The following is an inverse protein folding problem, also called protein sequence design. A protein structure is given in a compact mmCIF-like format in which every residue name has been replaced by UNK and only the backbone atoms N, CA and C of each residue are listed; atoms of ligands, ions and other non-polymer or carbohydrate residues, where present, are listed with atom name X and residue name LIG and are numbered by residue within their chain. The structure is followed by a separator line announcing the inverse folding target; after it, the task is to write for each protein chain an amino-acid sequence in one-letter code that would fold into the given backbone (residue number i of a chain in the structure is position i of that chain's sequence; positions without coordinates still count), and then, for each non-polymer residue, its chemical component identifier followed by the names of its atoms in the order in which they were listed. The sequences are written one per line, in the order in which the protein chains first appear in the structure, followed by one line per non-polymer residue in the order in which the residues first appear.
data_IF_763743141895
#
_entry.id   IF_763743141895
#
_cell.length_a   1.000
_cell.length_b   1.000
_cell.length_c   1.000
_cell.angle_alpha   90.00
_cell.angle_beta   90.00
_cell.angle_gamma   90.00
#
_symmetry.space_group_name_H-M   'P 1'
#
loop_
_entity.id
_entity.type
_entity.pdbx_description
1 polymer ?
#
# COMPACT_ATOMS: atom_id res chain seq x y z
N UNK A 1 13.77 -3.54 1.36
CA UNK A 1 14.94 -3.14 2.02
C UNK A 1 14.39 -2.96 3.37
N UNK A 2 14.38 -3.80 4.71
CA UNK A 2 13.68 -3.49 6.08
C UNK A 2 14.34 -2.21 6.62
N UNK A 3 13.64 -0.98 6.83
CA UNK A 3 14.70 0.29 7.44
C UNK A 3 14.80 -0.01 8.77
N UNK A 4 16.35 -0.16 8.98
CA UNK A 4 16.29 -0.42 10.30
C UNK A 4 16.40 0.26 11.15
N UNK A 5 15.83 0.08 12.55
CA UNK A 5 15.28 1.22 13.38
C UNK A 5 16.38 2.00 14.62
N UNK A 6 17.85 1.74 13.99
CA UNK A 6 19.26 2.74 14.75
C UNK A 6 19.78 3.80 13.82
N UNK A 7 19.29 4.09 12.68
CA UNK A 7 19.66 5.20 12.08
C UNK A 7 18.63 7.00 12.17
N UNK A 8 17.55 6.91 12.67
CA UNK A 8 16.49 7.39 12.94
C UNK A 8 16.40 8.56 13.66
N UNK A 9 17.30 7.72 14.99
CA UNK A 9 17.06 8.39 16.69
C UNK A 9 17.93 10.01 16.96
N UNK A 10 18.51 9.91 16.07
CA UNK A 10 20.05 10.96 16.55
C UNK A 10 20.60 12.45 15.35
N UNK A 11 18.49 12.95 15.00
CA UNK A 11 18.43 13.92 14.14
C UNK A 11 17.39 14.62 14.15
N UNK A 12 16.15 13.85 14.74
CA UNK A 12 14.60 14.63 14.75
C UNK A 12 14.74 14.82 15.99
N UNK A 13 14.71 15.95 16.21
CA UNK A 13 13.39 16.92 17.23
C UNK A 13 11.73 16.57 17.54
N UNK A 14 11.77 15.10 17.63
CA UNK A 14 10.57 13.82 17.84
C UNK A 14 10.05 15.22 19.24
N UNK A 15 9.25 15.91 19.11
CA UNK A 15 8.24 16.15 20.38
C UNK A 15 7.34 14.69 21.12
N UNK A 16 7.07 14.91 22.50
CA UNK A 16 6.71 13.73 22.77
C UNK A 16 5.18 13.89 22.55
N UNK A 17 4.19 13.15 22.20
CA UNK A 17 2.94 12.97 22.17
C UNK A 17 2.85 13.20 23.39
N UNK A 18 2.36 14.31 23.77
CA UNK A 18 1.26 14.29 25.00
C UNK A 18 -0.29 13.90 25.05
N UNK A 19 -0.89 14.09 25.91
CA UNK A 19 -2.48 13.44 26.57
C UNK A 19 -3.18 14.20 25.41
N UNK A 20 -2.85 15.64 25.12
CA UNK A 20 -3.31 16.61 25.03
C UNK A 20 -3.68 16.72 23.41
N UNK A 21 -1.92 16.76 22.58
CA UNK A 21 -2.05 16.72 21.22
C UNK A 21 -2.83 15.37 20.81
N UNK A 22 -2.65 14.27 21.46
CA UNK A 22 -3.03 12.87 21.24
C UNK A 22 -4.71 13.05 21.12
N UNK A 23 -5.93 13.84 22.31
CA UNK A 23 -6.64 14.14 21.75
C UNK A 23 -7.05 14.82 21.25
N UNK A 24 -6.55 15.63 20.63
CA UNK A 24 -6.10 16.95 19.27
C UNK A 24 -6.75 15.78 18.24
N UNK A 25 -5.80 14.89 17.69
CA UNK A 25 -5.79 14.34 16.85
C UNK A 25 -6.98 13.22 16.77
N UNK A 26 -7.63 12.63 17.70
CA UNK A 26 -8.55 11.61 18.02
C UNK A 26 -10.18 12.56 17.50
N UNK A 27 -9.88 13.85 18.30
CA UNK A 27 -10.93 14.82 17.93
C UNK A 27 -10.98 15.87 16.60
N UNK A 28 -10.17 15.25 15.83
CA UNK A 28 -10.22 16.36 14.62
C UNK A 28 -10.30 18.16 14.47
N UNK A 29 -9.36 18.46 15.92
CA UNK A 29 -9.68 19.73 16.15
C UNK A 29 -8.72 20.80 15.76
N UNK A 30 -9.56 21.45 14.73
CA UNK A 30 -8.81 22.56 13.77
C UNK A 30 -8.36 23.68 14.34
N UNK A 31 -8.42 24.13 15.83
CA UNK A 31 -7.89 24.85 16.77
C UNK A 31 -6.40 24.45 16.75
N UNK A 32 -5.74 22.88 16.03
CA UNK A 32 -4.51 22.83 16.48
C UNK A 32 -3.60 22.85 14.87
N UNK A 33 -4.28 22.93 13.54
CA UNK A 33 -3.70 23.07 12.65
C UNK A 33 -2.77 23.91 12.80
N UNK A 34 -1.57 23.65 11.97
CA UNK A 34 -0.64 24.50 12.09
C UNK A 34 0.70 24.74 13.12
N UNK A 35 0.20 24.21 14.43
CA UNK A 35 0.73 24.11 15.24
C UNK A 35 1.64 23.30 15.65
N UNK A 36 0.90 21.65 15.14
CA UNK A 36 1.62 20.83 15.07
C UNK A 36 1.22 19.52 13.55
N UNK A 37 2.46 18.98 13.23
CA UNK A 37 1.53 17.99 12.17
C UNK A 37 2.25 16.42 12.82
N UNK A 38 1.23 15.46 12.48
CA UNK A 38 1.35 14.02 13.03
C UNK A 38 1.56 13.29 11.95
N UNK A 39 3.14 12.44 12.01
CA UNK A 39 2.86 11.61 10.68
C UNK A 39 2.92 10.17 11.28
N UNK A 40 2.59 8.82 10.86
CA UNK A 40 2.03 7.66 10.65
C UNK A 40 3.07 6.98 10.24
N UNK A 41 3.97 6.18 11.11
CA UNK A 41 5.64 5.15 10.87
C UNK A 41 5.05 4.18 10.06
N UNK A 42 3.81 3.42 9.92
CA UNK A 42 3.28 2.38 9.30
C UNK A 42 2.74 2.79 7.85
N UNK A 43 2.69 3.84 7.64
CA UNK A 43 2.23 4.54 6.01
C UNK A 43 3.17 5.51 5.39
N UNK A 44 4.11 6.06 6.64
CA UNK A 44 4.63 7.20 5.92
C UNK A 44 4.52 8.33 5.69
N UNK A 45 2.99 8.18 6.19
CA UNK A 45 1.91 9.81 5.84
C UNK A 45 1.66 10.51 6.77
N UNK A 46 2.13 11.47 6.87
CA UNK A 46 1.97 12.82 7.58
C UNK A 46 0.98 13.94 7.16
N UNK A 47 -0.14 14.29 8.28
CA UNK A 47 -1.31 14.84 8.61
C UNK A 47 -1.24 16.11 9.64
N UNK A 48 -2.59 16.65 9.29
CA UNK A 48 -2.87 18.21 10.17
C UNK A 48 -3.57 17.80 11.40
N UNK A 49 -3.83 18.03 12.51
CA UNK A 49 -4.39 17.30 13.78
C UNK A 49 -6.41 17.29 13.41
N UNK A 50 -6.67 18.03 12.20
CA UNK A 50 -8.16 17.99 11.98
C UNK A 50 -8.23 17.12 10.81
N UNK A 51 -7.27 16.18 10.39
CA UNK A 51 -7.58 15.05 9.76
C UNK A 51 -8.65 14.20 9.65
N UNK A 52 -9.46 14.22 8.80
CA UNK A 52 -10.73 12.96 8.82
C UNK A 52 -9.91 11.72 8.60
N UNK A 53 -9.09 11.49 8.72
CA UNK A 53 -8.37 9.93 8.19
C UNK A 53 -8.61 9.13 9.39
N UNK A 54 -8.63 7.54 9.31
CA UNK A 54 -8.96 6.80 10.39
C UNK A 54 -7.74 7.05 11.43
N UNK A 55 -8.42 7.32 12.86
CA UNK A 55 -7.09 7.32 13.32
C UNK A 55 -5.86 6.73 13.94
N UNK A 56 -4.76 6.55 13.46
CA UNK A 56 -3.78 5.60 13.52
C UNK A 56 -3.53 4.93 15.33
N UNK A 57 -3.02 4.06 15.76
CA UNK A 57 -2.46 3.43 16.74
C UNK A 57 -1.61 4.73 17.41
N UNK A 58 -1.68 4.74 18.51
CA UNK A 58 -0.98 5.88 19.24
C UNK A 58 0.42 5.55 19.33
N UNK A 59 1.14 4.84 19.02
CA UNK A 59 2.40 3.80 19.31
C UNK A 59 3.41 4.20 17.83
N UNK A 60 2.47 4.46 16.78
CA UNK A 60 3.13 4.34 15.22
C UNK A 60 3.24 6.05 15.17
N UNK A 61 2.91 6.86 16.05
CA UNK A 61 2.77 8.52 15.42
C UNK A 61 4.16 8.90 15.96
N UNK A 62 4.54 9.78 15.05
CA UNK A 62 5.41 10.88 15.36
C UNK A 62 4.86 12.51 15.10
N UNK A 63 5.65 13.01 15.94
CA UNK A 63 5.07 14.40 15.80
C UNK A 63 6.00 15.67 15.50
N UNK A 64 5.78 16.47 14.06
CA UNK A 64 6.67 17.64 13.86
C UNK A 64 5.96 18.78 13.87
N UNK A 65 6.83 19.70 14.15
CA UNK A 65 6.13 21.20 14.38
C UNK A 65 6.02 21.68 13.27
N UNK A 66 6.53 21.22 11.96
CA UNK A 66 6.61 21.62 10.66
C UNK A 66 6.62 21.02 9.56
N UNK A 67 5.77 21.03 8.51
CA UNK A 67 5.31 20.43 7.72
C UNK A 67 7.28 19.81 6.72
N UNK A 68 7.73 21.09 6.67
CA UNK A 68 9.53 20.91 6.27
C UNK A 68 10.26 19.90 7.25
N UNK A 69 9.82 19.68 8.80
CA UNK A 69 10.88 18.22 9.69
C UNK A 69 9.88 17.00 8.71
N UNK A 70 8.60 17.31 8.55
CA UNK A 70 8.03 16.11 7.73
C UNK A 70 8.60 15.61 6.93
N UNK A 71 9.02 16.33 5.84
CA UNK A 71 9.36 15.98 4.95
C UNK A 71 10.61 15.96 4.97
N UNK A 72 11.41 16.20 5.53
CA UNK A 72 13.30 15.90 5.78
C UNK A 72 13.21 14.56 6.30
N UNK A 73 12.44 14.37 7.14
CA UNK A 73 11.89 12.90 7.80
C UNK A 73 11.45 12.07 6.88
N UNK A 74 11.70 12.31 5.73
CA UNK A 74 10.77 11.39 4.29
C UNK A 74 9.63 11.31 4.28
N UNK A 75 8.44 11.78 5.46
CA UNK A 75 6.97 11.47 5.28
C UNK A 75 6.40 12.16 4.30
N UNK A 76 5.55 12.12 3.81
CA UNK A 76 5.05 12.33 2.70
C UNK A 76 3.27 13.06 2.74
N UNK A 77 2.81 13.98 1.96
CA UNK A 77 1.79 14.88 2.51
C UNK A 77 0.43 14.31 2.72
N UNK A 78 0.02 13.96 3.36
CA UNK A 78 -1.65 13.15 3.11
C UNK A 78 -2.37 14.03 2.13
N UNK A 79 -3.14 13.34 1.09
CA UNK A 79 -3.63 13.72 0.32
C UNK A 79 -5.17 14.06 0.65
N UNK A 80 -5.31 13.63 2.06
CA UNK A 80 -6.87 14.25 2.43
C UNK A 80 -6.75 15.18 2.96
N UNK A 81 -6.02 16.10 3.84
CA UNK A 81 -5.78 16.85 4.81
C UNK A 81 -5.02 18.16 4.02
N UNK A 82 -4.12 17.95 2.89
CA UNK A 82 -3.25 18.29 2.44
C UNK A 82 -2.52 19.61 3.08
N UNK A 83 -1.16 19.08 3.95
CA UNK A 83 -0.66 19.67 4.98
C UNK A 83 0.05 20.79 4.44
N UNK A 84 0.68 20.72 3.71
CA UNK A 84 1.38 21.39 3.09
C UNK A 84 0.76 22.21 1.33
N UNK A 85 -0.53 22.68 1.57
CA UNK A 85 -1.43 23.15 0.69
C UNK A 85 -1.23 22.60 -0.46
N UNK A 86 -0.06 21.79 -1.30
CA UNK A 86 0.31 20.85 -2.09
C UNK A 86 -0.53 19.65 -2.41
N UNK A 87 -1.12 19.43 -3.67
CA UNK A 87 -1.71 17.97 -3.65
C UNK A 87 -0.64 17.09 -4.51
N UNK A 88 -0.31 16.15 -3.70
CA UNK A 88 0.65 15.20 -4.14
C UNK A 88 0.09 14.90 -5.61
N UNK A 89 0.99 14.60 -6.68
CA UNK A 89 0.69 14.01 -7.92
C UNK A 89 0.05 13.03 -8.14
N UNK A 90 -0.86 12.12 -8.97
CA UNK A 90 -1.44 11.50 -8.99
C UNK A 90 -0.31 10.08 -9.44
N UNK A 91 0.76 10.43 -10.36
CA UNK A 91 1.54 9.85 -9.97
C UNK A 91 2.42 8.62 -9.31
N UNK A 92 3.16 9.73 -8.58
CA UNK A 92 3.14 9.47 -7.03
C UNK A 92 2.50 8.53 -6.05
N UNK A 93 1.35 8.89 -6.00
CA UNK A 93 0.48 8.64 -5.46
C UNK A 93 -0.01 6.84 -5.85
N UNK A 94 0.07 6.85 -7.08
CA UNK A 94 -0.73 5.53 -7.71
C UNK A 94 0.77 4.50 -7.01
N UNK A 95 1.81 5.10 -7.50
CA UNK A 95 3.12 4.36 -7.42
C UNK A 95 3.34 3.92 -5.61
N UNK A 96 2.98 4.57 -4.79
CA UNK A 96 2.92 4.42 -3.52
C UNK A 96 1.81 3.15 -3.11
N UNK A 97 0.60 3.07 -3.67
CA UNK A 97 -0.41 2.16 -3.61
C UNK A 97 0.18 0.81 -4.63
N UNK A 98 0.43 0.68 -5.65
CA UNK A 98 1.28 0.06 -6.75
C UNK A 98 2.86 -0.78 -5.56
N UNK A 99 3.06 -0.48 -5.38
CA UNK A 99 4.51 -0.92 -4.56
C UNK A 99 3.98 -1.14 -3.06
N UNK A 100 2.88 -1.00 -2.45
CA UNK A 100 2.09 -1.28 -1.22
C UNK A 100 1.65 -2.72 -1.72
N UNK A 101 0.98 -2.98 -3.32
CA UNK A 101 0.30 -4.22 -3.31
C UNK A 101 1.45 -5.17 -3.89
N UNK A 102 2.47 -4.68 -4.69
CA UNK A 102 3.46 -5.69 -4.90
C UNK A 102 4.19 -5.96 -3.52
N UNK A 103 4.15 -5.21 -2.49
CA UNK A 103 4.76 -6.15 -1.35
C UNK A 103 3.70 -7.22 -0.67
N UNK A 104 2.82 -7.07 -0.74
CA UNK A 104 1.49 -7.77 -0.19
C UNK A 104 0.37 -8.40 -0.72
N UNK A 105 0.86 -8.33 -2.16
CA UNK A 105 -0.48 -9.19 -3.21
C UNK A 105 -0.72 -10.97 -2.52
N UNK A 106 -0.08 -11.27 -1.63
CA UNK A 106 -0.55 -12.97 -1.25
C UNK A 106 -2.27 -11.95 -0.30
N UNK A 107 -2.05 -11.16 0.64
CA UNK A 107 -2.94 -10.91 0.92
C UNK A 107 -4.29 -10.44 0.72
N UNK A 108 -5.06 -10.45 1.73
CA UNK A 108 -6.33 -9.63 1.32
C UNK A 108 -6.34 -8.70 1.04
N UNK A 109 -6.91 -7.19 -0.26
CA UNK A 109 -6.40 -6.26 -0.36
C UNK A 109 -7.32 -5.90 -0.83
N UNK A 110 -8.61 -5.20 -0.37
CA UNK A 110 -9.83 -4.87 -0.87
C UNK A 110 -9.65 -3.46 -1.15
N UNK A 111 -10.36 -2.75 -1.65
CA UNK A 111 -10.20 -1.13 -2.40
C UNK A 111 -10.44 -0.71 -1.47
N UNK A 112 -11.00 -0.44 -0.43
CA UNK A 112 -11.01 0.18 0.76
C UNK A 112 -10.02 -0.01 1.63
N UNK A 113 -9.18 -0.57 1.94
CA UNK A 113 -7.73 -1.23 2.82
C UNK A 113 -7.04 -0.43 2.30
N UNK A 114 -7.10 -0.58 0.74
CA UNK A 114 -5.91 0.08 -0.37
C UNK A 114 -6.25 2.15 -0.17
N UNK A 115 -7.72 2.70 0.24
CA UNK A 115 -7.63 3.55 -0.31
C UNK A 115 -7.58 4.51 1.25
N UNK A 116 -7.71 3.74 2.77
CA UNK A 116 -7.13 4.01 3.61
C UNK A 116 -5.76 4.17 4.30
N UNK A 117 -4.73 3.03 3.50
CA UNK A 117 -3.85 3.19 3.33
C UNK A 117 -2.87 4.24 2.50
N UNK A 118 -3.65 4.35 1.41
CA UNK A 118 -2.73 5.43 0.74
C UNK A 118 -3.91 7.09 0.94
N UNK A 119 -4.84 6.69 2.31
CA UNK A 119 -5.17 7.91 2.43
C UNK A 119 -6.42 9.05 1.59
N UNK A 120 -6.96 8.26 0.80
CA UNK A 120 -7.89 9.03 -0.46
C UNK A 120 -9.05 8.10 -0.33
N UNK A 121 -10.16 8.13 -1.27
CA UNK A 121 -10.68 7.80 -1.28
C UNK A 121 -11.14 6.39 -2.05
N UNK A 122 -12.02 5.04 -1.85
CA UNK A 122 -12.10 4.00 -2.70
C UNK A 122 -12.37 4.30 -4.48
N UNK A 123 -13.00 5.22 -4.64
CA UNK A 123 -13.95 5.84 -5.82
C UNK A 123 -12.28 6.77 -6.57
N UNK A 124 -12.03 7.38 -5.82
CA UNK A 124 -11.16 8.17 -6.50
C UNK A 124 -9.85 7.40 -6.66
N UNK A 125 -9.33 6.22 -5.91
CA UNK A 125 -8.36 5.56 -6.09
C UNK A 125 -8.58 4.80 -7.67
N UNK A 126 -9.69 4.19 -7.23
CA UNK A 126 -10.01 3.28 -8.43
C UNK A 126 -9.95 4.24 -9.80
N UNK A 127 -10.48 5.24 -9.80
CA UNK A 127 -10.45 6.41 -11.04
C UNK A 127 -9.46 6.53 -11.12
N UNK A 128 -8.11 6.91 -10.52
CA UNK A 128 -7.10 7.60 -10.63
C UNK A 128 -5.88 6.17 -10.92
N UNK A 129 -6.13 5.14 -10.39
CA UNK A 129 -5.29 3.97 -11.03
C UNK A 129 -5.49 3.63 -12.00
N UNK A 130 -6.72 3.66 -12.59
CA UNK A 130 -6.93 2.91 -13.58
C UNK A 130 -6.85 4.24 -15.24
N UNK A 131 -6.56 5.29 -14.59
CA UNK A 131 -6.11 6.45 -15.22
C UNK A 131 -4.76 5.98 -15.74
N UNK A 132 -4.06 6.29 -14.44
CA UNK A 132 -2.52 6.59 -14.73
C UNK A 132 -1.91 4.70 -14.97
N UNK A 133 -2.37 3.84 -14.41
CA UNK A 133 -1.73 2.26 -14.99
C UNK A 133 -2.70 1.45 -16.15
N UNK A 134 -3.70 1.64 -16.42
CA UNK A 134 -4.35 1.45 -17.68
C UNK A 134 -5.97 0.49 -17.15
N UNK A 135 -5.52 0.01 -15.72
CA UNK A 135 -6.22 -1.04 -15.35
C UNK A 135 -6.76 -0.76 -13.90
N UNK A 136 -7.86 -1.28 -13.25
CA UNK A 136 -8.25 -1.17 -12.08
C UNK A 136 -7.13 -1.95 -11.05
N UNK A 137 -7.07 -1.53 -9.65
CA UNK A 137 -6.49 -1.93 -8.57
C UNK A 137 -6.56 -3.67 -8.42
N UNK A 138 -7.42 -4.11 -8.57
CA UNK A 138 -7.99 -5.58 -8.62
C UNK A 138 -7.58 -6.02 -9.76
N UNK A 139 -7.85 -6.17 -11.07
CA UNK A 139 -6.90 -6.23 -12.29
C UNK A 139 -5.42 -6.46 -12.16
N UNK A 140 -4.96 -5.53 -11.31
CA UNK A 140 -3.30 -5.06 -11.13
C UNK A 140 -2.81 -6.08 -9.92
N UNK A 141 -4.01 -6.22 -8.81
CA UNK A 141 -3.35 -7.72 -7.94
C UNK A 141 -3.40 -9.01 -8.67
N UNK A 142 -4.67 -9.27 -9.56
CA UNK A 142 -4.64 -10.19 -10.15
C UNK A 142 -3.37 -10.66 -11.07
N UNK A 143 -3.09 -9.70 -12.09
CA UNK A 143 -2.05 -9.75 -12.38
C UNK A 143 -0.67 -10.01 -12.23
N UNK A 144 -0.49 -9.27 -10.72
CA UNK A 144 0.72 -9.70 -9.99
C UNK A 144 0.60 -11.04 -9.48
N UNK A 145 -0.34 -11.79 -8.68
CA UNK A 145 -0.72 -12.79 -8.85
C UNK A 145 -0.64 -13.72 -9.69
N UNK A 146 -0.59 -14.06 -10.88
CA UNK A 146 -0.81 -14.55 -11.90
C UNK A 146 0.76 -14.53 -12.31
N UNK A 147 1.83 -13.50 -12.58
CA UNK A 147 2.83 -13.20 -12.66
C UNK A 147 3.83 -14.05 -11.89
N UNK A 148 3.59 -14.17 -10.43
CA UNK A 148 4.10 -14.81 -9.52
C UNK A 148 3.85 -16.19 -9.71
N UNK A 149 2.76 -16.97 -9.98
CA UNK A 149 2.65 -18.54 -10.26
C UNK A 149 2.85 -18.93 -11.37
N UNK A 150 3.21 -17.97 -12.50
CA UNK A 150 3.78 -18.67 -13.55
C UNK A 150 5.27 -18.96 -13.25
N UNK A 151 5.74 -18.00 -12.51
CA UNK A 151 7.00 -18.17 -11.53
C UNK A 151 7.66 -19.75 -10.87
N UNK A 152 6.65 -19.19 -10.11
CA UNK A 152 6.75 -20.83 -9.28
C UNK A 152 6.24 -22.17 -9.86
N UNK A 153 5.35 -22.12 -11.07
CA UNK A 153 5.13 -23.60 -11.46
C UNK A 153 6.37 -23.68 -12.18
N UNK A 154 7.30 -22.78 -12.82
CA UNK A 154 8.19 -23.29 -13.67
C UNK A 154 9.82 -23.46 -13.00
N UNK A 155 9.54 -22.95 -11.20
CA UNK A 155 10.88 -23.18 -10.73
C UNK A 155 10.52 -24.03 -9.28
N UNK A 156 9.31 -24.94 -9.13
CA UNK A 156 9.28 -25.72 -8.45
C UNK A 156 8.16 -26.66 -8.83
N UNK A 157 8.36 -28.07 -8.35
CA UNK A 157 7.23 -29.33 -8.04
C UNK A 157 6.01 -28.84 -7.46
N UNK A 158 5.38 -28.05 -6.60
CA UNK A 158 4.77 -27.48 -6.28
C UNK A 158 3.54 -28.26 -7.08
N UNK A 159 2.24 -28.71 -6.54
CA UNK A 159 1.22 -29.40 -6.88
C UNK A 159 0.07 -27.86 -6.99
N UNK A 160 -0.71 -27.83 -8.23
CA UNK A 160 -1.49 -26.43 -8.45
C UNK A 160 -2.09 -26.05 -7.27
N UNK A 161 -2.55 -26.27 -6.62
CA UNK A 161 -3.54 -26.13 -5.57
C UNK A 161 -2.19 -25.45 -4.23
N UNK A 162 -1.19 -25.96 -4.24
CA UNK A 162 -0.33 -25.19 -3.69
C UNK A 162 0.14 -24.35 -4.38
N UNK A 163 0.64 -24.22 -5.42
CA UNK A 163 0.56 -22.88 -6.14
C UNK A 163 0.00 -21.31 -5.33
N UNK A 164 -1.10 -22.22 -5.95
CA UNK A 164 -2.74 -20.96 -5.92
C UNK A 164 -2.62 -20.39 -4.08
N UNK A 165 -2.00 -21.50 -3.32
CA UNK A 165 -2.24 -21.02 -1.76
C UNK A 165 -1.06 -19.91 -1.55
N UNK A 166 0.12 -20.40 -2.48
CA UNK A 166 1.64 -19.41 -2.49
C UNK A 166 1.35 -18.14 -2.83
N UNK A 167 0.23 -18.01 -4.02
CA UNK A 167 -0.10 -16.78 -4.74
C UNK A 167 -1.02 -15.77 -4.00
N UNK A 168 -1.85 -16.23 -2.44
CA UNK A 168 -2.94 -15.56 -2.18
C UNK A 168 -4.69 -15.68 -3.39
N UNK A 169 -4.29 -17.00 -3.72
CA UNK A 169 -5.35 -17.67 -4.83
C UNK A 169 -5.98 -19.26 -4.41
N UNK A 170 -6.56 -19.04 -2.95
CA UNK A 170 -6.69 -20.35 -1.98
C UNK A 170 -7.59 -21.08 -3.18
N UNK A 171 -8.66 -20.60 -3.74
CA UNK A 171 -9.70 -21.15 -4.54
C UNK A 171 -8.92 -21.47 -5.94
N UNK A 172 -8.58 -22.98 -5.68
CA UNK A 172 -8.30 -23.66 -6.71
C UNK A 172 -8.68 -23.61 -8.24
N UNK A 173 -10.27 -23.80 -7.89
CA UNK A 173 -11.27 -23.65 -9.39
C UNK A 173 -11.11 -21.89 -10.20
N UNK A 174 -11.29 -21.02 -8.82
CA UNK A 174 -10.70 -19.69 -9.11
C UNK A 174 -9.88 -19.25 -9.74
N UNK A 175 -8.67 -20.29 -9.44
CA UNK A 175 -6.71 -19.45 -9.56
C UNK A 175 -7.09 -20.42 -10.95
N UNK A 176 -7.35 -21.65 -11.19
CA UNK A 176 -7.26 -22.15 -12.93
C UNK A 176 -8.13 -21.28 -13.94
N UNK A 177 -9.43 -20.87 -12.91
CA UNK A 177 -9.88 -19.96 -14.55
C UNK A 177 -9.38 -18.85 -13.94
N UNK A 178 -8.34 -17.57 -14.19
CA UNK A 178 -8.22 -16.69 -13.77
C UNK A 178 -7.05 -16.90 -14.44
N UNK A 179 -6.19 -17.63 -14.21
CA UNK A 179 -5.15 -18.04 -14.48
C UNK A 179 -5.27 -18.70 -16.54
N UNK A 180 -6.35 -19.14 -16.88
CA UNK A 180 -6.69 -19.88 -18.44
C UNK A 180 -7.34 -18.49 -18.95
N UNK A 181 -7.55 -17.38 -18.24
CA UNK A 181 -7.91 -15.97 -18.71
C UNK A 181 -7.23 -14.87 -19.15
N UNK A 182 -5.69 -15.12 -18.20
CA UNK A 182 -5.27 -14.53 -18.55
C UNK A 182 -3.67 -14.71 -18.79
N UNK A 183 -3.33 -16.02 -19.39
CA UNK A 183 -2.29 -16.93 -20.22
C UNK A 183 -2.72 -17.65 -21.38
N UNK A 184 -4.20 -17.85 -21.67
CA UNK A 184 -4.64 -19.05 -22.09
C UNK A 184 -4.26 -20.19 -21.97
N UNK A 185 -3.54 -20.79 -20.93
CA UNK A 185 -3.57 -22.07 -20.40
C UNK A 185 -3.71 -22.41 -19.41
N UNK A 186 -4.26 -23.57 -18.83
CA UNK A 186 -4.24 -23.82 -17.56
C UNK A 186 -3.28 -24.17 -16.74
N UNK A 187 -3.12 -23.78 -15.56
CA UNK A 187 -1.86 -23.75 -14.53
C UNK A 187 -0.98 -25.24 -15.15
N UNK A 188 -1.50 -26.49 -15.13
CA UNK A 188 -1.17 -28.07 -15.74
C UNK A 188 -0.33 -27.37 -17.06
N UNK A 189 -1.34 -26.98 -17.99
CA UNK A 189 -1.17 -26.72 -19.74
C UNK A 189 0.00 -26.14 -19.48
N UNK A 190 0.31 -24.78 -18.80
CA UNK A 190 1.18 -23.73 -18.73
C UNK A 190 3.01 -24.62 -18.62
N UNK A 191 2.68 -25.63 -17.47
CA UNK A 191 3.97 -26.23 -17.15
C UNK A 191 4.15 -27.10 -18.19
N UNK A 192 3.73 -27.57 -18.82
CA UNK A 192 3.86 -28.77 -19.63
C UNK A 192 4.34 -27.87 -20.96
N UNK A 193 3.65 -26.70 -21.83
CA UNK A 193 3.79 -26.30 -22.81
C UNK A 193 5.60 -25.40 -22.31
N UNK A 194 5.87 -24.72 -21.27
CA UNK A 194 6.94 -24.03 -20.82
C UNK A 194 7.76 -25.18 -21.04
N UNK A 195 7.83 -26.20 -20.54
CA UNK A 195 9.02 -27.22 -20.28
C UNK A 195 9.43 -27.99 -21.63
N UNK A 196 8.46 -28.64 -22.18
CA UNK A 196 8.45 -28.49 -24.06
C UNK A 196 9.49 -27.78 -24.63
N UNK A 197 9.32 -26.20 -24.47
CA UNK A 197 10.24 -25.53 -25.07
C UNK A 197 11.16 -24.98 -24.53
N UNK A 198 11.46 -25.57 -23.53
CA UNK A 198 13.27 -25.13 -22.81
C UNK A 198 14.18 -26.60 -22.95
N UNK A 199 13.55 -27.61 -24.18
CA UNK A 199 14.52 -28.90 -24.49
C UNK A 199 15.02 -28.40 -25.98
#
# INVERSE_FOLDING_TARGET
MLFRQEDVDNTLNVEILTNEKWQAIINNDASYDGQFFYAVKTTGIFCRPSCKSRPPKKENIYLFETAEQALSAKFRPCKRCKPTGQRLPDDEWIAVVTEYIDKNYMENLPLNMLADISHGSPYHLHRTFKRVTGITPVEYIQLQRIEQAKKQLLSSEKSIVEVGLCVGLANTSYFITLFKKKTGYTPAGYRQFQLQNKE
#
